data_IF_238798248741
#
_entry.id   IF_238798248741
#
_cell.length_a   1.000
_cell.length_b   1.000
_cell.length_c   1.000
_cell.angle_alpha   90.00
_cell.angle_beta   90.00
_cell.angle_gamma   90.00
#
_symmetry.space_group_name_H-M   'P 1'
#
loop_
_entity.id
_entity.type
_entity.pdbx_description
1 polymer ?
#
# COMPACT_ATOMS: atom_id res chain seq x y z
N UNK A 1 7.91 8.44 -1.05
CA UNK A 1 8.59 7.22 -1.26
C UNK A 1 8.18 6.03 -0.83
N UNK A 2 8.16 5.37 -1.62
CA UNK A 2 8.11 3.92 -1.63
C UNK A 2 9.28 3.45 -0.83
N UNK A 3 9.50 3.03 0.29
CA UNK A 3 10.89 2.27 0.42
C UNK A 3 10.77 0.56 0.88
N UNK A 4 12.03 -0.18 0.51
CA UNK A 4 11.78 -1.60 0.71
C UNK A 4 11.02 -2.16 2.08
N UNK A 5 10.33 -3.10 2.05
CA UNK A 5 10.01 -4.14 3.05
C UNK A 5 11.23 -4.59 4.36
N UNK A 6 12.36 -4.36 3.37
CA UNK A 6 13.35 -4.87 4.19
C UNK A 6 14.02 -3.45 5.32
N UNK A 7 14.09 -2.31 4.41
CA UNK A 7 14.46 -0.80 5.11
C UNK A 7 13.86 -0.21 6.05
N UNK A 8 12.14 -0.46 5.63
CA UNK A 8 11.03 -0.74 6.87
C UNK A 8 10.94 -1.33 8.60
N UNK A 9 11.36 -2.59 7.96
CA UNK A 9 11.55 -3.46 9.20
C UNK A 9 12.80 -3.08 9.91
N UNK A 10 14.07 -2.67 9.01
CA UNK A 10 14.84 -1.95 10.01
C UNK A 10 14.67 -0.49 10.50
N UNK A 11 14.17 -0.09 10.16
CA UNK A 11 13.45 0.82 10.65
C UNK A 11 12.87 1.24 11.90
N UNK A 12 11.97 0.16 11.82
CA UNK A 12 10.52 -0.47 13.30
C UNK A 12 11.98 -1.01 14.16
N UNK A 13 12.97 -2.36 13.81
CA UNK A 13 13.29 -2.88 14.86
C UNK A 13 14.49 -1.50 15.63
N UNK A 14 15.11 -0.69 14.80
CA UNK A 14 15.89 0.61 15.45
C UNK A 14 15.37 1.24 15.99
N UNK A 15 14.15 1.29 15.73
CA UNK A 15 13.16 2.24 16.55
C UNK A 15 12.65 1.16 18.47
N UNK A 16 12.28 -0.16 17.85
CA UNK A 16 11.87 -1.02 19.33
C UNK A 16 13.12 -0.93 20.35
N UNK A 17 14.31 -0.93 19.79
CA UNK A 17 15.41 -0.73 20.24
C UNK A 17 15.75 0.43 21.57
N UNK A 18 15.05 1.45 21.08
CA UNK A 18 14.92 2.61 21.56
C UNK A 18 15.88 3.89 21.26
N UNK A 19 16.44 3.65 19.90
CA UNK A 19 17.14 4.79 19.24
C UNK A 19 16.50 5.74 18.86
N UNK A 20 17.30 6.73 18.96
CA UNK A 20 16.75 8.33 18.73
C UNK A 20 16.51 8.56 17.31
N UNK A 21 15.57 9.12 16.50
CA UNK A 21 15.16 9.16 15.68
C UNK A 21 16.39 10.17 14.81
N UNK A 22 17.14 10.78 15.25
CA UNK A 22 18.39 11.84 14.57
C UNK A 22 19.75 10.29 14.14
N UNK A 23 19.72 9.52 15.39
CA UNK A 23 20.76 8.28 14.57
C UNK A 23 20.09 7.49 13.53
N UNK A 24 19.33 7.18 13.47
CA UNK A 24 18.30 6.30 12.93
C UNK A 24 17.94 7.14 11.05
N UNK A 25 18.18 8.47 11.39
CA UNK A 25 17.86 9.17 9.92
C UNK A 25 19.34 9.12 9.85
N UNK A 26 20.42 9.43 10.17
CA UNK A 26 21.60 9.48 9.73
C UNK A 26 22.42 8.17 9.33
N UNK A 27 21.57 6.66 10.09
CA UNK A 27 22.18 5.59 9.25
C UNK A 27 21.14 5.16 8.12
N UNK A 28 19.70 5.62 7.93
CA UNK A 28 18.98 5.49 6.78
C UNK A 28 18.89 6.25 6.07
N UNK A 29 19.48 7.32 6.11
CA UNK A 29 18.75 8.78 4.63
C UNK A 29 17.36 9.17 4.96
N UNK A 30 16.60 8.34 6.04
CA UNK A 30 14.99 8.98 6.17
C UNK A 30 14.63 9.81 6.42
N UNK A 31 14.11 11.16 6.60
CA UNK A 31 13.97 11.88 7.06
C UNK A 31 12.99 11.20 8.52
N UNK A 32 13.00 12.29 9.27
CA UNK A 32 12.49 11.85 10.63
C UNK A 32 10.61 11.47 11.06
N UNK A 33 10.28 12.31 9.61
CA UNK A 33 8.61 12.63 9.31
C UNK A 33 8.10 10.95 9.06
N UNK A 34 9.22 10.54 8.22
CA UNK A 34 9.10 9.06 7.25
C UNK A 34 8.95 8.13 8.27
N UNK A 35 9.93 8.14 9.35
CA UNK A 35 10.25 7.06 10.12
C UNK A 35 8.93 7.01 11.18
N UNK A 36 8.75 8.10 11.79
CA UNK A 36 7.36 7.83 12.47
C UNK A 36 6.01 7.62 11.75
N UNK A 37 5.58 7.53 10.48
CA UNK A 37 5.33 7.03 9.98
C UNK A 37 5.08 5.73 9.93
N UNK A 38 6.10 5.72 9.29
CA UNK A 38 6.45 3.80 9.20
C UNK A 38 6.29 3.01 10.71
N UNK A 39 6.38 3.84 11.51
CA UNK A 39 6.54 2.87 12.79
C UNK A 39 5.02 2.85 13.59
N UNK A 40 4.69 3.59 12.99
CA UNK A 40 2.91 4.17 13.41
C UNK A 40 2.11 2.97 12.90
N UNK A 41 2.74 2.79 11.32
CA UNK A 41 1.60 2.21 10.85
C UNK A 41 1.84 0.84 10.92
N UNK A 42 3.35 0.19 11.62
CA UNK A 42 3.79 -0.95 12.39
C UNK A 42 3.25 -1.34 13.36
N UNK A 43 2.50 -0.19 14.42
CA UNK A 43 1.85 -0.21 15.09
C UNK A 43 0.45 -0.62 14.98
N UNK A 44 -0.08 -0.02 14.26
CA UNK A 44 -1.51 0.24 13.80
C UNK A 44 -2.10 -1.49 13.14
N UNK A 45 -0.83 -1.82 12.40
CA UNK A 45 -0.92 -3.44 12.06
C UNK A 45 -0.78 -4.49 13.24
N UNK A 46 -0.52 -4.15 14.58
CA UNK A 46 -0.59 -4.96 16.12
C UNK A 46 0.76 -5.42 16.36
N UNK A 47 1.65 -4.81 15.84
CA UNK A 47 3.18 -4.18 16.09
C UNK A 47 3.13 -4.36 18.25
N UNK A 48 3.59 -4.67 18.74
CA UNK A 48 4.32 -4.51 20.11
C UNK A 48 5.22 -4.40 20.33
N UNK A 49 5.90 -3.15 20.91
CA UNK A 49 7.41 -2.63 20.92
C UNK A 49 7.39 -3.25 22.37
N UNK A 50 6.93 -3.27 23.12
CA UNK A 50 7.08 -3.51 24.70
C UNK A 50 7.18 -5.29 25.21
N UNK A 51 6.87 -5.66 23.57
CA UNK A 51 6.72 -7.50 23.85
C UNK A 51 8.28 -7.94 23.67
N UNK A 52 8.93 -8.53 24.46
CA UNK A 52 10.06 -9.40 24.57
C UNK A 52 9.90 -11.05 24.72
N UNK A 53 10.30 -11.51 23.47
CA UNK A 53 11.43 -11.43 22.46
C UNK A 53 10.59 -9.92 21.16
N UNK A 54 11.06 -9.40 20.19
CA UNK A 54 10.47 -8.42 19.29
C UNK A 54 9.84 -9.77 18.67
N UNK A 55 8.48 -9.50 18.04
CA UNK A 55 8.22 -10.24 17.14
C UNK A 55 7.33 -9.55 15.89
N UNK A 56 8.84 -8.93 15.09
CA UNK A 56 8.29 -8.50 14.07
C UNK A 56 7.89 -9.36 12.85
N UNK A 57 6.91 -9.50 12.21
CA UNK A 57 6.61 -10.01 10.92
C UNK A 57 6.43 -9.15 9.82
N UNK A 58 6.94 -10.28 8.22
CA UNK A 58 6.02 -8.97 6.89
C UNK A 58 5.25 -8.18 7.38
N UNK A 59 4.36 -8.98 7.88
CA UNK A 59 2.38 -8.32 8.05
C UNK A 59 2.69 -6.66 8.35
N UNK A 60 3.28 -6.44 9.16
CA UNK A 60 3.46 -4.80 9.98
C UNK A 60 4.22 -4.45 9.46
N UNK A 61 5.40 -5.03 8.73
CA UNK A 61 6.17 -4.04 7.17
C UNK A 61 5.95 -3.43 5.45
N UNK A 62 4.97 -4.75 5.37
CA UNK A 62 4.36 -4.85 3.67
C UNK A 62 3.68 -3.83 3.68
N UNK A 63 3.61 -3.14 2.62
CA UNK A 63 2.68 -2.20 2.09
C UNK A 63 1.00 -2.63 1.80
N UNK A 64 0.07 -2.36 2.42
CA UNK A 64 -1.13 -2.33 1.68
C UNK A 64 -1.42 -2.47 0.39
N UNK A 65 -1.70 -3.35 -0.25
CA UNK A 65 -2.42 -3.46 -1.91
C UNK A 65 -2.99 -1.37 -1.72
N UNK A 66 -2.36 -1.03 -2.68
CA UNK A 66 -3.23 0.46 -2.96
C UNK A 66 -4.41 -0.28 -3.91
N UNK A 67 -5.36 0.26 -2.69
CA UNK A 67 -6.90 0.27 -3.36
C UNK A 67 -7.05 1.36 -4.47
N UNK A 68 -6.77 0.92 -5.44
CA UNK A 68 -7.15 1.78 -7.03
C UNK A 68 -8.42 2.45 -6.50
N UNK A 69 -8.71 3.99 -7.93
CA UNK A 69 -9.93 4.49 -8.09
C UNK A 69 -10.78 2.97 -8.02
N UNK A 70 -12.55 3.02 -6.86
CA UNK A 70 -13.26 1.86 -7.21
C UNK A 70 -13.60 1.95 -8.09
N UNK A 71 -13.54 1.21 -9.19
CA UNK A 71 -14.32 1.21 -10.99
C UNK A 71 -15.77 0.99 -10.38
N UNK A 72 -16.56 2.32 -11.22
CA UNK A 72 -18.24 1.71 -10.91
C UNK A 72 -18.53 0.52 -12.13
N UNK A 73 -17.80 -0.13 -12.88
CA UNK A 73 -18.02 -1.08 -13.80
C UNK A 73 -18.05 -2.66 -12.82
N UNK A 74 -18.94 -2.50 -12.79
CA UNK A 74 -19.27 -4.55 -13.18
C UNK A 74 -18.97 -4.63 -14.13
N UNK A 75 -18.97 -5.79 -14.04
CA UNK A 75 -19.30 -6.83 -15.61
C UNK A 75 -20.56 -6.71 -16.09
N UNK A 76 -21.64 -6.63 -15.84
CA UNK A 76 -22.57 -6.49 -16.35
C UNK A 76 -22.69 -4.97 -17.17
N UNK A 77 -22.28 -4.00 -16.51
CA UNK A 77 -22.17 -2.66 -17.18
C UNK A 77 -20.79 -2.47 -18.40
N UNK A 78 -19.74 -3.33 -18.12
CA UNK A 78 -18.72 -3.67 -19.18
C UNK A 78 -19.53 -4.18 -20.77
N UNK A 79 -20.35 -4.90 -20.61
CA UNK A 79 -20.39 -5.51 -21.61
C UNK A 79 -21.66 -5.42 -22.19
N UNK A 80 -22.88 -4.28 -21.46
CA UNK A 80 -23.67 -3.79 -21.66
C UNK A 80 -23.04 -2.37 -22.98
N UNK A 81 -21.87 -1.57 -21.88
CA UNK A 81 -20.88 -0.29 -23.00
C UNK A 81 -20.60 -1.48 -24.28
N UNK A 82 -20.10 -2.14 -24.75
CA UNK A 82 -19.75 -3.26 -25.56
C UNK A 82 -20.81 -3.16 -26.63
N UNK A 83 -22.24 -3.62 -26.10
CA UNK A 83 -22.75 -3.77 -26.89
C UNK A 83 -23.86 -2.70 -27.32
N UNK A 84 -23.58 -1.67 -26.64
CA UNK A 84 -23.92 -0.29 -27.41
C UNK A 84 -22.87 0.65 -28.29
N UNK A 85 -22.09 0.45 -28.35
CA UNK A 85 -21.14 0.31 -29.60
C UNK A 85 -21.14 -0.22 -30.31
N UNK A 86 -21.50 -1.72 -30.26
CA UNK A 86 -21.83 -2.67 -31.37
C UNK A 86 -22.91 -2.25 -32.17
N UNK A 87 -23.98 -1.58 -32.14
CA UNK A 87 -25.08 -1.19 -32.35
C UNK A 87 -25.43 0.05 -32.51
N UNK A 88 -26.10 0.83 -33.82
CA UNK A 88 -26.53 2.17 -34.20
C UNK A 88 -27.48 2.46 -33.36
N UNK A 89 -27.51 3.35 -33.41
CA UNK A 89 -28.86 4.53 -32.71
C UNK A 89 -30.65 4.07 -33.40
N UNK A 90 -29.95 3.07 -34.30
CA UNK A 90 -31.63 2.61 -34.89
C UNK A 90 -31.38 1.06 -34.45
N UNK A 91 -30.43 0.54 -33.63
CA UNK A 91 -30.24 -1.27 -33.30
C UNK A 91 -29.94 -1.77 -34.49
N UNK A 92 -29.21 -1.17 -35.89
CA UNK A 92 -28.27 -2.27 -36.30
C UNK A 92 -27.18 -2.38 -35.82
N UNK A 93 -26.98 -3.64 -36.28
CA UNK A 93 -25.41 -4.00 -36.12
C UNK A 93 -24.38 -3.21 -37.08
N UNK A 94 -23.37 -2.92 -36.15
CA UNK A 94 -22.83 -1.89 -37.14
C UNK A 94 -21.24 -3.04 -37.59
N UNK A 95 -21.34 -3.52 -39.05
CA UNK A 95 -19.82 -4.50 -39.07
C UNK A 95 -18.69 -3.28 -39.14
N UNK A 96 -17.92 -3.77 -37.97
CA UNK A 96 -16.74 -3.19 -38.02
C UNK A 96 -15.77 -4.13 -39.35
N UNK A 97 -15.51 -3.24 -40.18
CA UNK A 97 -13.93 -3.67 -41.10
C UNK A 97 -12.91 -3.26 -40.71
#
# INVERSE_FOLDING_TARGET
>A
MNYSAATRALVVSLKATGKGNGEITDLTGIEKRTLNKIYARAIERGFNPAERPLNLQDEHVQDAPRSGRPSKQTADTSSAVVLTVRRDRYGREKLCM
#
